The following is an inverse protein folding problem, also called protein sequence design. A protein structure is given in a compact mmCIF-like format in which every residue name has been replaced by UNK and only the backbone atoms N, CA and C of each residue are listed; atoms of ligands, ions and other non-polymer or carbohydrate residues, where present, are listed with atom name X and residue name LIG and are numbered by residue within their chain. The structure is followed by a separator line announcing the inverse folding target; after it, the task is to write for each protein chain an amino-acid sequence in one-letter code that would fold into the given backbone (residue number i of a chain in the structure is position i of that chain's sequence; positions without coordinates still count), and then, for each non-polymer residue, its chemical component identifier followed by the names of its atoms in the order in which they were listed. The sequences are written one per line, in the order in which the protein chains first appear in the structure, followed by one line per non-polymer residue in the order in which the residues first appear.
data_IF_218360888233
#
_entry.id   IF_218360888233
#
_cell.length_a   1.000
_cell.length_b   1.000
_cell.length_c   1.000
_cell.angle_alpha   90.00
_cell.angle_beta   90.00
_cell.angle_gamma   90.00
#
_symmetry.space_group_name_H-M   'P 1'
#
loop_
_entity.id
_entity.type
_entity.pdbx_description
1 polymer ?
#
# COMPACT_ATOMS: atom_id res chain seq x y z
N UNK A 1 9.37 -3.00 -5.41
CA UNK A 1 9.65 -2.26 -4.65
C UNK A 1 8.64 -1.80 -3.53
N UNK A 2 8.72 -1.58 -2.21
CA UNK A 2 7.30 -1.38 -1.62
C UNK A 2 7.54 0.40 -1.71
N UNK A 3 6.49 1.17 -2.07
CA UNK A 3 6.88 2.33 -2.03
C UNK A 3 5.87 2.93 -1.01
N UNK A 4 4.77 2.06 0.20
CA UNK A 4 3.78 2.57 0.60
C UNK A 4 4.22 1.23 1.78
N UNK A 5 4.48 1.53 2.98
CA UNK A 5 4.32 0.39 4.27
C UNK A 5 3.54 1.41 5.55
N UNK A 6 2.77 0.68 5.68
CA UNK A 6 1.79 1.41 6.97
C UNK A 6 0.96 -0.11 7.33
N UNK A 7 1.21 0.12 9.24
CA UNK A 7 1.29 -0.66 10.01
C UNK A 7 0.00 -0.05 10.52
N UNK A 8 -0.79 -1.15 10.68
CA UNK A 8 -2.30 -0.75 11.38
C UNK A 8 -2.63 -1.40 12.86
N UNK A 9 -2.67 -1.10 14.01
CA UNK A 9 -3.36 -1.27 15.32
C UNK A 9 -4.51 -1.99 15.08
N UNK A 10 -5.16 -2.89 15.53
CA UNK A 10 -6.80 -2.75 16.01
C UNK A 10 -6.76 -3.35 17.09
N UNK A 11 -7.31 -2.73 17.97
CA UNK A 11 -7.13 -3.26 19.46
C UNK A 11 -8.55 -4.61 19.69
N UNK A 12 -8.24 -5.28 20.32
CA UNK A 12 -9.78 -6.79 20.73
C UNK A 12 -11.08 -6.02 20.63
N UNK A 13 -10.84 -5.04 21.24
CA UNK A 13 -12.08 -4.16 21.33
C UNK A 13 -13.01 -4.09 19.86
N UNK A 14 -12.29 -3.75 18.72
CA UNK A 14 -12.61 -3.41 17.55
C UNK A 14 -12.90 -1.84 17.05
N UNK A 15 -12.57 -1.13 18.40
CA UNK A 15 -13.64 0.00 18.14
C UNK A 15 -12.38 1.49 17.50
N UNK A 16 -11.48 0.76 17.63
CA UNK A 16 -10.74 1.96 17.33
C UNK A 16 -9.64 1.14 16.22
N UNK A 17 -8.79 2.40 15.67
CA UNK A 17 -7.74 1.99 14.80
C UNK A 17 -6.62 2.78 14.62
N UNK A 18 -5.64 2.48 15.05
CA UNK A 18 -4.05 3.65 14.35
C UNK A 18 -3.25 3.27 13.58
N UNK A 19 -3.08 3.86 12.64
CA UNK A 19 -1.85 3.57 11.45
C UNK A 19 -0.83 4.06 11.92
N UNK A 20 0.58 3.83 11.50
CA UNK A 20 2.00 4.14 11.50
C UNK A 20 2.07 3.95 9.65
N UNK A 21 2.63 5.26 9.60
CA UNK A 21 3.46 4.93 7.88
C UNK A 21 4.59 5.06 8.67
N UNK A 22 5.49 4.18 7.76
CA UNK A 22 6.71 4.36 7.42
C UNK A 22 7.38 4.50 6.61
N UNK A 23 8.47 5.27 6.65
CA UNK A 23 8.73 6.19 5.61
C UNK A 23 9.78 5.20 4.47
N UNK A 24 9.53 5.06 3.08
CA UNK A 24 10.11 4.39 2.73
C UNK A 24 11.61 4.54 2.68
N UNK A 25 12.33 5.30 2.60
CA UNK A 25 13.52 5.25 2.28
C UNK A 25 13.82 5.50 4.02
N UNK A 26 13.72 4.86 5.20
CA UNK A 26 14.02 4.62 6.51
C UNK A 26 14.72 3.15 6.54
N UNK A 27 16.20 3.80 7.12
CA UNK A 27 17.60 2.38 7.49
C UNK A 27 17.00 1.59 7.77
N UNK A 28 17.60 0.31 7.65
CA UNK A 28 16.97 -0.70 8.68
C UNK A 28 18.29 -1.85 8.25
N UNK A 29 18.56 -2.74 9.30
CA UNK A 29 18.83 -4.07 8.85
C UNK A 29 18.24 -5.22 8.36
N UNK A 30 18.00 -5.59 7.11
CA UNK A 30 17.15 -6.45 6.06
C UNK A 30 17.62 -7.54 6.16
N UNK A 31 16.73 -8.30 7.41
CA UNK A 31 17.36 -10.23 7.02
C UNK A 31 17.89 -10.56 5.69
N UNK A 32 19.39 -11.29 5.75
CA UNK A 32 19.96 -11.69 4.64
C UNK A 32 20.78 -10.76 3.76
N UNK A 33 20.39 -9.72 3.88
CA UNK A 33 20.39 -8.32 2.89
C UNK A 33 22.01 -7.19 3.67
N UNK A 34 21.54 -6.95 4.35
CA UNK A 34 22.34 -6.05 5.85
C UNK A 34 21.94 -4.64 5.65
N UNK A 35 22.34 -3.40 6.63
CA UNK A 35 21.84 -2.08 6.49
C UNK A 35 21.43 -1.90 4.92
N UNK A 36 20.04 -1.44 4.67
CA UNK A 36 19.31 -0.80 3.10
C UNK A 36 18.02 -0.16 3.75
N UNK A 37 17.42 0.39 3.01
CA UNK A 37 16.14 1.19 2.62
C UNK A 37 15.28 0.16 2.68
N UNK A 38 14.46 0.39 3.80
CA UNK A 38 13.19 -0.38 3.63
C UNK A 38 12.47 -0.83 2.62
N UNK A 39 12.53 -0.12 2.08
CA UNK A 39 11.95 -0.43 0.52
C UNK A 39 12.05 -1.05 -0.07
N UNK A 40 13.56 -1.75 -0.06
CA UNK A 40 14.63 -2.57 -1.06
C UNK A 40 13.90 -3.98 -0.31
N UNK A 41 14.12 -4.12 0.86
CA UNK A 41 13.63 -5.38 2.14
C UNK A 41 12.99 -6.39 1.00
N UNK A 42 11.59 -6.58 0.26
CA UNK A 42 10.95 -7.41 -0.62
C UNK A 42 11.75 -7.27 -1.49
N UNK A 43 12.08 -6.14 -2.56
CA UNK A 43 12.57 -6.87 -3.54
C UNK A 43 14.13 -7.35 -3.91
N UNK A 44 14.64 -7.01 -2.68
CA UNK A 44 16.40 -7.23 -2.87
C UNK A 44 16.02 -8.88 -2.15
N UNK A 45 15.68 -9.00 -1.47
CA UNK A 45 15.47 -10.38 -1.12
C UNK A 45 15.35 -11.93 -1.56
N UNK A 46 13.86 -11.09 -2.32
CA UNK A 46 12.94 -11.65 -3.28
C UNK A 46 13.83 -12.19 -4.44
N UNK A 47 14.67 -11.39 -4.92
CA UNK A 47 15.90 -10.95 -6.18
C UNK A 47 17.08 -12.56 -5.77
N UNK A 48 17.46 -11.59 -4.72
CA UNK A 48 18.81 -12.83 -4.52
C UNK A 48 18.16 -14.29 -4.02
N UNK A 49 17.43 -14.54 -3.34
CA UNK A 49 16.68 -16.15 -3.34
C UNK A 49 16.06 -16.48 -4.48
N UNK A 50 15.77 -16.06 -5.90
CA UNK A 50 15.01 -16.04 -6.96
C UNK A 50 16.46 -16.41 -7.70
N UNK A 51 17.46 -16.14 -7.74
CA UNK A 51 18.74 -16.44 -8.33
C UNK A 51 19.43 -17.38 -7.26
N UNK A 52 19.57 -17.84 -6.47
CA UNK A 52 20.00 -18.99 -5.87
C UNK A 52 19.17 -19.87 -6.09
N UNK A 53 17.76 -20.08 -5.87
CA UNK A 53 17.60 -21.50 -6.72
C UNK A 53 17.08 -21.30 -7.61
N UNK A 54 17.45 -20.80 -8.92
CA UNK A 54 17.46 -21.05 -10.39
C UNK A 54 19.01 -21.70 -10.73
N UNK A 55 20.03 -21.13 -10.05
CA UNK A 55 21.35 -21.38 -9.94
C UNK A 55 21.66 -23.28 -9.10
N UNK A 56 20.08 -23.28 -8.07
CA UNK A 56 20.06 -24.66 -7.14
C UNK A 56 19.25 -25.65 -8.20
N UNK A 57 18.96 -25.40 -9.52
CA UNK A 57 18.10 -26.17 -10.29
C UNK A 57 16.64 -25.99 -10.00
N UNK A 58 16.01 -25.28 -9.66
CA UNK A 58 14.37 -24.91 -8.94
C UNK A 58 14.05 -24.18 -10.54
N UNK A 59 12.81 -25.08 -11.11
CA UNK A 59 12.00 -24.31 -12.00
C UNK A 59 11.60 -23.12 -11.74
N UNK A 60 11.34 -22.30 -13.00
CA UNK A 60 11.49 -20.75 -12.92
C UNK A 60 9.97 -20.31 -11.88
N UNK A 61 8.62 -21.18 -11.96
CA UNK A 61 7.72 -21.16 -11.09
C UNK A 61 7.62 -21.28 -10.05
N UNK A 62 8.38 -22.54 -9.33
CA UNK A 62 8.53 -22.73 -7.84
C UNK A 62 9.91 -21.46 -7.31
N UNK A 63 10.92 -21.10 -8.30
CA UNK A 63 11.82 -19.76 -7.81
C UNK A 63 11.07 -18.59 -7.55
N UNK A 64 9.99 -18.24 -8.53
CA UNK A 64 9.32 -16.99 -8.22
C UNK A 64 8.46 -16.99 -7.00
N UNK A 65 7.68 -18.31 -6.84
CA UNK A 65 7.32 -18.46 -5.59
C UNK A 65 7.44 -18.02 -4.24
N UNK A 66 8.38 -19.30 -4.20
CA UNK A 66 9.01 -19.08 -2.73
C UNK A 66 10.31 -17.86 -2.72
N UNK A 67 10.60 -17.19 -3.80
CA UNK A 67 11.14 -15.77 -3.80
C UNK A 67 10.51 -14.89 -2.91
N UNK A 68 9.14 -14.88 -3.86
CA UNK A 68 8.07 -13.89 -3.57
C UNK A 68 7.99 -13.67 -1.55
N UNK A 69 7.26 -15.52 -1.59
CA UNK A 69 7.05 -15.58 -0.11
C UNK A 69 8.64 -14.70 0.75
N UNK A 70 9.85 -15.36 0.58
CA UNK A 70 10.93 -14.64 0.92
C UNK A 70 11.06 -13.76 1.41
N UNK A 71 10.51 -12.97 0.36
CA UNK A 71 10.77 -11.18 0.18
C UNK A 71 9.55 -10.62 1.09
N UNK A 72 8.50 -11.01 1.23
CA UNK A 72 7.62 -11.05 2.18
C UNK A 72 7.83 -10.58 3.83
N UNK A 73 8.30 -12.24 4.02
CA UNK A 73 8.73 -12.12 5.12
C UNK A 73 10.22 -11.16 5.74
N UNK A 74 11.25 -11.21 4.36
CA UNK A 74 11.88 -10.00 5.15
C UNK A 74 11.60 -8.61 5.11
N UNK A 75 10.34 -8.14 4.24
CA UNK A 75 9.54 -7.19 4.88
C UNK A 75 9.26 -6.73 6.04
N UNK A 76 8.28 -8.30 6.80
CA UNK A 76 7.48 -8.36 7.35
C UNK A 76 8.29 -7.83 8.67
N UNK A 77 9.77 -9.11 8.77
CA UNK A 77 10.26 -9.06 9.57
C UNK A 77 11.33 -7.60 9.88
N UNK A 78 11.65 -6.71 9.17
CA UNK A 78 11.91 -6.06 8.94
C UNK A 78 11.11 -4.72 9.55
N UNK A 79 10.40 -5.00 9.43
CA UNK A 79 9.09 -3.79 10.06
C UNK A 79 8.70 -4.30 11.59
N UNK A 80 9.12 -5.57 11.85
CA UNK A 80 8.91 -5.67 12.95
C UNK A 80 9.74 -5.42 13.98
N UNK A 81 11.26 -5.55 13.90
CA UNK A 81 12.65 -5.38 13.79
C UNK A 81 12.68 -3.81 13.95
N UNK A 82 12.00 -2.75 13.62
CA UNK A 82 12.02 -1.65 13.46
C UNK A 82 11.35 -1.16 14.59
N UNK A 83 9.84 -1.49 14.35
CA UNK A 83 8.60 -1.19 15.36
C UNK A 83 8.88 -2.12 16.88
N UNK A 84 9.50 -3.12 17.20
CA UNK A 84 9.39 -3.80 18.43
C UNK A 84 8.19 -4.79 18.72
N UNK A 85 7.22 -4.51 17.43
CA UNK A 85 5.60 -5.10 17.30
C UNK A 85 5.80 -6.46 16.39
N UNK A 86 5.04 -7.36 17.05
CA UNK A 86 4.61 -8.43 15.98
C UNK A 86 3.57 -8.14 15.32
N UNK A 87 3.96 -8.57 13.48
CA UNK A 87 2.78 -8.30 12.74
C UNK A 87 2.05 -9.84 12.78
N UNK A 88 0.95 -9.77 13.02
CA UNK A 88 0.04 -10.62 13.11
C UNK A 88 -1.06 -11.04 11.76
N UNK A 89 -1.43 -10.64 10.65
CA UNK A 89 -1.52 -10.26 9.37
C UNK A 89 -0.78 -9.52 8.57
N UNK A 90 -0.91 -9.75 7.16
CA UNK A 90 0.12 -8.80 6.28
C UNK A 90 -0.82 -8.90 4.86
N UNK A 91 -0.95 -7.86 4.15
CA UNK A 91 -1.60 -7.47 3.10
C UNK A 91 -1.12 -6.54 2.50
N UNK A 92 -0.78 -7.29 1.11
CA UNK A 92 -0.32 -6.55 -0.34
C UNK A 92 -1.20 -6.33 -1.01
N UNK A 93 -1.07 -4.82 -1.88
CA UNK A 93 -1.97 -4.07 -2.93
C UNK A 93 -1.26 -3.61 -3.43
N UNK A 94 -1.36 -4.03 -5.02
CA UNK A 94 -0.97 -3.38 -6.45
C UNK A 94 -1.29 -2.71 -7.13
N UNK A 95 -0.63 -1.68 -8.05
CA UNK A 95 -1.19 -0.27 -8.37
C UNK A 95 -2.57 -0.48 -8.94
N UNK A 96 -2.82 -1.86 -9.80
CA UNK A 96 -3.89 -2.00 -10.04
C UNK A 96 -5.08 -2.19 -9.27
N UNK A 97 -4.73 -2.92 -8.38
CA UNK A 97 -5.21 -3.18 -7.32
C UNK A 97 -6.16 -1.97 -6.41
N UNK A 98 -5.02 -0.66 -6.27
CA UNK A 98 -5.63 0.07 -5.48
C UNK A 98 -6.40 1.12 -6.50
N UNK A 99 -6.23 1.01 -7.95
CA UNK A 99 -7.40 1.59 -8.51
C UNK A 99 -8.86 0.52 -8.95
N UNK A 100 -8.37 -0.67 -8.79
CA UNK A 100 -10.00 -1.56 -8.61
C UNK A 100 -10.68 -1.29 -7.64
N UNK A 101 -9.96 -1.12 -6.16
CA UNK A 101 -10.57 -0.85 -4.92
C UNK A 101 -11.24 0.54 -4.82
N UNK A 102 -10.59 1.41 -5.18
CA UNK A 102 -11.23 2.46 -5.32
C UNK A 102 -12.39 2.79 -6.23
N UNK A 103 -12.03 2.21 -7.25
CA UNK A 103 -13.62 1.76 -8.18
C UNK A 103 -14.55 1.24 -7.64
N UNK A 104 -14.14 0.52 -6.92
CA UNK A 104 -15.48 -0.24 -6.56
C UNK A 104 -16.74 0.06 -5.06
N UNK A 105 -15.86 1.23 -4.65
CA UNK A 105 -16.18 1.87 -3.55
C UNK A 105 -16.83 2.99 -4.42
N UNK A 106 -16.60 3.18 -5.67
CA UNK A 106 -17.67 4.51 -5.98
C UNK A 106 -16.56 5.65 -5.77
N UNK A 107 -15.20 5.69 -5.86
CA UNK A 107 -14.65 6.61 -5.38
C UNK A 107 -14.18 7.12 -4.08
N UNK A 108 -13.14 7.77 -3.94
CA UNK A 108 -12.70 8.53 -2.22
C UNK A 108 -12.89 9.86 -2.05
N UNK A 109 -13.99 10.56 -1.33
CA UNK A 109 -14.03 11.79 -1.36
C UNK A 109 -12.95 12.71 -0.45
N UNK A 110 -12.15 13.87 -1.44
CA UNK A 110 -10.89 14.56 -0.79
C UNK A 110 -10.85 15.60 -0.78
N UNK A 111 -10.69 16.58 -0.01
CA UNK A 111 -10.49 17.91 -0.46
C UNK A 111 -9.55 18.70 -0.07
N UNK A 112 -8.91 19.53 -0.85
CA UNK A 112 -7.75 19.92 -1.43
C UNK A 112 -7.79 21.62 -1.47
N UNK A 113 -6.74 21.67 -0.52
CA UNK A 113 -6.88 23.38 -0.13
C UNK A 113 -6.27 24.30 -1.47
N UNK A 114 -5.72 23.82 -2.65
CA UNK A 114 -5.13 24.27 -3.55
C UNK A 114 -5.21 23.71 -4.85
N UNK A 115 -5.04 23.77 -5.92
CA UNK A 115 -5.25 22.85 -6.81
C UNK A 115 -4.01 22.45 -7.28
N UNK A 116 -3.97 21.01 -8.15
CA UNK A 116 -2.58 20.76 -7.88
C UNK A 116 -2.81 20.33 -9.72
N UNK A 117 -1.78 20.64 -10.22
CA UNK A 117 -0.88 20.37 -11.96
C UNK A 117 0.70 19.77 -11.81
N UNK A 118 1.00 18.71 -11.80
CA UNK A 118 1.64 17.69 -11.56
C UNK A 118 2.34 16.49 -12.39
N UNK A 119 2.76 17.22 -13.92
CA UNK A 119 2.57 15.97 -14.69
C UNK A 119 3.14 14.68 -14.46
N UNK A 120 4.19 14.82 -13.85
CA UNK A 120 5.03 13.43 -13.28
C UNK A 120 4.59 12.47 -12.64
N UNK A 121 3.00 12.48 -11.88
CA UNK A 121 2.24 11.70 -11.28
C UNK A 121 0.93 11.56 -12.24
N UNK A 122 0.43 12.81 -12.82
CA UNK A 122 -0.61 12.80 -13.85
C UNK A 122 -1.13 13.86 -13.11
N UNK A 123 -0.92 13.94 -11.86
CA UNK A 123 -2.62 14.46 -10.58
C UNK A 123 -2.29 16.34 -11.40
N UNK A 124 -3.45 16.08 -11.47
CA UNK A 124 -4.41 17.45 -11.80
C UNK A 124 -5.60 17.72 -11.30
N UNK A 125 -5.86 18.50 -10.37
CA UNK A 125 -6.87 18.55 -9.39
C UNK A 125 -7.30 19.87 -9.07
N UNK A 126 -8.67 20.36 -9.13
CA UNK A 126 -9.24 21.47 -8.76
C UNK A 126 -9.08 21.77 -6.75
N UNK A 127 -9.09 22.84 -6.59
CA UNK A 127 -9.05 23.27 -5.14
C UNK A 127 -10.93 22.99 -4.73
N UNK A 128 -10.85 22.36 -3.58
CA UNK A 128 -11.76 22.10 -2.89
C UNK A 128 -12.60 20.82 -3.14
N UNK A 129 -14.10 20.34 -2.79
CA UNK A 129 -14.06 19.12 -2.19
C UNK A 129 -14.29 18.09 -3.64
N UNK A 130 -14.00 16.99 -3.76
CA UNK A 130 -13.80 16.46 -5.50
C UNK A 130 -13.99 14.31 -4.74
N UNK A 131 -14.45 13.53 -5.13
CA UNK A 131 -14.38 12.29 -5.34
C UNK A 131 -13.26 12.01 -6.68
N UNK A 132 -12.05 11.15 -5.95
CA UNK A 132 -10.93 11.03 -6.44
C UNK A 132 -11.60 9.01 -6.90
N UNK A 133 -11.71 8.59 -7.99
CA UNK A 133 -11.71 7.66 -8.87
C UNK A 133 -10.30 6.31 -9.39
N UNK A 134 -10.36 5.18 -9.39
CA UNK A 134 -9.21 4.70 -10.44
C UNK A 134 -7.94 5.20 -10.32
N UNK A 135 -7.43 5.71 -11.60
CA UNK A 135 -6.23 6.49 -12.17
C UNK A 135 -6.20 7.75 -11.07
N UNK A 136 -7.18 8.53 -11.48
CA UNK A 136 -7.33 9.96 -10.50
C UNK A 136 -6.80 9.72 -8.72
N UNK A 137 -7.61 8.68 -8.05
CA UNK A 137 -6.74 8.59 -7.15
C UNK A 137 -5.53 8.18 -6.99
N UNK A 138 -5.19 7.04 -7.59
CA UNK A 138 -3.72 6.77 -7.65
C UNK A 138 -3.08 7.85 -8.06
N UNK A 139 -2.90 8.48 -9.08
CA UNK A 139 -1.89 9.97 -9.08
C UNK A 139 -1.96 10.57 -8.03
N UNK A 140 -3.53 10.59 -7.12
CA UNK A 140 -3.35 11.47 -5.89
C UNK A 140 -2.26 11.51 -4.74
N UNK A 141 -2.50 9.66 -4.83
CA UNK A 141 -1.97 9.25 -3.67
C UNK A 141 0.07 9.08 -3.96
N UNK A 142 -0.12 8.90 -5.33
CA UNK A 142 1.42 9.12 -5.69
C UNK A 142 2.36 10.53 -6.08
N UNK A 143 1.24 11.49 -5.94
CA UNK A 143 2.19 12.44 -6.02
C UNK A 143 3.54 13.00 -4.84
N UNK A 144 4.59 13.31 -5.40
CA UNK A 144 5.57 14.24 -4.68
C UNK A 144 6.01 15.65 -5.23
N UNK A 145 6.15 15.80 -6.33
CA UNK A 145 6.54 17.02 -6.70
C UNK A 145 5.52 18.40 -6.51
N UNK A 146 5.68 19.55 -5.64
CA UNK A 146 4.70 20.65 -6.08
C UNK A 146 4.50 20.54 -4.02
N UNK A 147 4.61 19.13 -4.09
CA UNK A 147 4.79 19.56 -2.01
C UNK A 147 5.41 19.82 -1.09
N UNK A 148 5.00 20.57 0.02
CA UNK A 148 5.70 22.03 0.61
C UNK A 148 7.09 20.79 1.26
N UNK A 149 6.94 19.95 1.73
CA UNK A 149 7.61 19.08 2.54
C UNK A 149 7.94 17.87 1.99
N UNK A 150 7.42 17.43 0.77
CA UNK A 150 7.91 16.29 -0.70
C UNK A 150 7.26 14.72 0.07
N UNK A 151 8.13 14.07 0.61
CA UNK A 151 7.59 12.47 0.74
C UNK A 151 6.91 12.92 2.34
N UNK A 152 6.82 13.80 3.16
CA UNK A 152 5.99 13.60 4.43
C UNK A 152 4.72 14.02 3.76
N UNK A 153 4.50 15.07 2.68
CA UNK A 153 3.35 15.47 3.03
C UNK A 153 2.40 14.39 1.92
N UNK A 154 3.15 13.49 0.83
CA UNK A 154 3.05 12.18 0.32
C UNK A 154 2.25 11.40 1.22
N UNK A 155 2.81 11.12 2.58
CA UNK A 155 2.62 10.23 3.56
C UNK A 155 1.13 10.83 4.50
N UNK A 156 1.36 11.84 4.50
CA UNK A 156 -0.38 12.50 5.30
C UNK A 156 -1.12 12.09 4.00
N UNK A 157 -1.36 12.54 2.73
CA UNK A 157 -1.93 12.73 1.89
C UNK A 157 -2.22 10.80 2.02
N UNK A 158 -1.67 10.06 1.89
CA UNK A 158 -1.87 8.90 1.55
C UNK A 158 -2.59 7.99 3.15
N UNK A 159 -1.96 8.57 4.36
CA UNK A 159 -3.12 8.61 5.38
C UNK A 159 -4.81 8.97 5.86
N UNK A 160 -4.73 10.07 4.82
CA UNK A 160 -5.95 10.77 4.78
C UNK A 160 -6.90 9.77 3.73
N UNK A 161 -6.24 9.95 2.51
CA UNK A 161 -7.03 8.89 1.85
C UNK A 161 -7.50 7.84 2.40
N UNK A 162 -6.64 6.68 2.81
CA UNK A 162 -7.12 5.27 3.27
C UNK A 162 -7.72 5.46 4.41
N UNK A 163 -8.14 6.42 4.94
CA UNK A 163 -9.04 6.98 6.01
C UNK A 163 -10.16 7.28 5.37
N UNK A 164 -10.76 7.84 4.74
CA UNK A 164 -11.74 8.09 3.70
C UNK A 164 -11.93 6.73 3.20
N UNK A 165 -11.12 6.41 2.32
CA UNK A 165 -11.54 4.77 1.87
C UNK A 165 -12.13 3.87 2.64
N UNK A 166 -11.25 3.47 3.70
CA UNK A 166 -11.71 2.61 4.76
C UNK A 166 -13.01 3.23 5.62
N UNK A 167 -13.63 4.58 5.25
CA UNK A 167 -14.96 4.88 6.24
C UNK A 167 -15.54 4.57 4.84
N UNK A 168 -15.53 4.91 3.69
CA UNK A 168 -16.53 4.75 2.65
C UNK A 168 -16.60 3.34 2.36
N UNK A 169 -16.16 2.33 2.77
CA UNK A 169 -15.73 0.53 2.41
C UNK A 169 -17.01 0.01 3.72
N UNK A 170 -16.88 1.16 5.05
CA UNK A 170 -17.81 0.48 6.12
C UNK A 170 -18.52 1.01 6.59
N UNK A 171 -19.35 2.12 5.17
CA UNK A 171 -20.52 2.81 4.88
C UNK A 171 -21.42 1.93 4.95
N UNK A 172 -23.20 2.16 5.41
CA UNK A 172 -23.82 1.41 5.52
C UNK A 172 -24.30 1.49 3.90
N UNK A 173 -24.40 2.46 2.85
CA UNK A 173 -24.34 2.75 1.38
C UNK A 173 -23.43 2.00 0.85
N UNK A 174 -22.62 1.46 1.13
CA UNK A 174 -21.49 0.64 0.98
C UNK A 174 -22.12 -1.24 1.18
N UNK A 175 -21.72 -1.28 2.31
CA UNK A 175 -22.54 -2.64 2.90
C UNK A 175 -23.77 -2.99 2.66
N UNK A 176 -24.49 -2.40 2.35
CA UNK A 176 -26.10 -2.48 2.21
C UNK A 176 -26.47 -2.45 0.58
N UNK A 177 -25.85 -2.62 0.37
CA UNK A 177 -25.59 -2.25 -1.43
C UNK A 177 -24.89 -4.29 -2.05
N UNK A 178 -25.67 -4.66 -2.50
CA UNK A 178 -24.89 -6.36 -2.93
C UNK A 178 -24.38 -5.97 -4.34
N UNK A 179 -24.29 -5.09 -5.33
CA UNK A 179 -23.79 -5.09 -6.39
C UNK A 179 -22.41 -4.86 -5.63
N UNK A 180 -22.04 -3.34 -4.99
CA UNK A 180 -21.21 -3.25 -4.58
C UNK A 180 -20.16 -3.96 -3.56
N UNK A 181 -21.09 -4.70 -2.82
CA UNK A 181 -20.18 -5.72 -2.26
C UNK A 181 -19.49 -6.70 -2.84
N UNK A 182 -20.50 -7.30 -4.05
CA UNK A 182 -19.89 -8.10 -4.88
C UNK A 182 -18.43 -7.68 -5.78
N UNK A 183 -18.41 -6.41 -6.05
CA UNK A 183 -17.76 -5.67 -6.77
C UNK A 183 -16.07 -5.74 -5.76
N UNK A 184 -16.33 -4.94 -4.66
CA UNK A 184 -15.27 -5.07 -3.84
C UNK A 184 -15.08 -6.60 -3.53
N UNK A 185 -15.64 -7.33 -3.62
CA UNK A 185 -15.06 -8.51 -3.04
C UNK A 185 -13.96 -9.64 -4.51
N UNK A 186 -14.81 -8.93 -5.51
CA UNK A 186 -13.97 -9.43 -6.59
C UNK A 186 -12.33 -8.29 -7.03
N UNK A 187 -12.51 -7.10 -6.70
CA UNK A 187 -11.58 -6.27 -6.91
C UNK A 187 -10.70 -6.80 -5.41
N UNK A 188 -10.92 -7.26 -4.62
CA UNK A 188 -10.08 -7.72 -3.40
C UNK A 188 -9.02 -8.92 -3.56
N UNK A 189 -10.33 -10.20 -4.06
CA UNK A 189 -9.77 -11.74 -4.74
C UNK A 189 -8.53 -11.52 -5.88
N UNK A 190 -8.74 -10.11 -6.74
CA UNK A 190 -7.89 -9.87 -8.13
C UNK A 190 -6.53 -9.58 -7.46
N UNK A 191 -6.43 -8.81 -5.80
CA UNK A 191 -5.48 -7.38 -6.23
C UNK A 191 -4.88 -7.30 -4.68
N UNK A 192 -5.44 -8.26 -3.74
CA UNK A 192 -4.88 -7.82 -2.73
C UNK A 192 -4.51 -9.78 -1.92
N UNK A 193 -3.70 -9.44 -1.64
CA UNK A 193 -2.51 -11.06 -1.19
C UNK A 193 -2.68 -10.79 0.42
N UNK A 194 -2.74 -11.91 0.95
CA UNK A 194 -3.24 -11.54 2.56
C UNK A 194 -2.22 -13.17 3.14
#
# INVERSE_FOLDING_TARGET
NTDTIIMIRVPNDGRSATALSIPRDTYVDVPGIGMSKINAAYGATKETTRLELVESGSDAAEAETESTKAGREALIESVGDLTGVTVDHYAEVGLLGFVLLTDAVGGVEVCLNAPVDEPLSGARFDAGQQTLEGPDALSFVRQRHGLPRGDLDRIVRQQVFMASLAQKVLSAKTLSNPSKVNQLTAAVQRSVVL
#
